data_IF_583555371148
#
_entry.id   IF_583555371148
#
_cell.length_a   1.000
_cell.length_b   1.000
_cell.length_c   1.000
_cell.angle_alpha   90.00
_cell.angle_beta   90.00
_cell.angle_gamma   90.00
#
_symmetry.space_group_name_H-M   'P 1'
#
loop_
_entity.id
_entity.type
_entity.pdbx_description
1 polymer ?
#
# COMPACT_ATOMS: atom_id res chain seq x y z
N UNK A 1 -11.66 4.87 -20.98
CA UNK A 1 -12.08 4.05 -19.38
C UNK A 1 -10.28 4.12 -18.53
N UNK A 2 -10.52 4.25 -17.51
CA UNK A 2 -9.50 4.61 -16.41
C UNK A 2 -8.55 3.34 -15.76
N UNK A 3 -7.32 2.90 -15.97
CA UNK A 3 -7.06 2.00 -14.96
C UNK A 3 -6.52 2.13 -13.98
N UNK A 4 -6.51 1.06 -12.90
CA UNK A 4 -5.63 1.11 -11.30
C UNK A 4 -5.16 0.06 -10.91
N UNK A 5 -3.85 0.22 -10.66
CA UNK A 5 -3.09 -0.77 -9.90
C UNK A 5 -3.25 -0.75 -8.28
N UNK A 6 -3.56 -1.71 -7.81
CA UNK A 6 -3.57 -1.75 -6.22
C UNK A 6 -2.39 -2.51 -5.86
N UNK A 7 -2.02 -1.69 -5.15
CA UNK A 7 -0.89 -2.92 -4.27
C UNK A 7 -0.43 -3.12 -3.06
N UNK A 8 -0.35 -4.27 -2.19
CA UNK A 8 -0.67 -4.93 -1.03
C UNK A 8 0.56 -4.25 -0.04
N UNK A 9 0.57 -4.19 0.96
CA UNK A 9 1.58 -4.13 1.95
C UNK A 9 2.68 -5.03 2.44
N UNK A 10 3.15 -5.46 3.47
CA UNK A 10 3.65 -6.64 3.88
C UNK A 10 2.72 -7.33 4.44
N UNK A 11 2.79 -8.64 4.97
CA UNK A 11 1.60 -9.33 5.30
C UNK A 11 0.41 -9.73 4.66
N UNK A 12 0.56 -8.34 3.63
CA UNK A 12 -1.04 -8.58 2.91
C UNK A 12 -1.27 -9.40 1.91
N UNK A 13 -2.15 -9.44 1.50
CA UNK A 13 -2.71 -10.36 -0.21
C UNK A 13 -3.29 -8.98 -1.09
N UNK A 14 -3.47 -9.84 -2.21
CA UNK A 14 -4.59 -9.22 -3.45
C UNK A 14 -5.82 -9.06 -2.85
N UNK A 15 -6.43 -10.36 -2.12
CA UNK A 15 -7.33 -10.31 -1.59
C UNK A 15 -7.77 -9.43 -0.45
N UNK A 16 -7.27 -8.93 0.03
CA UNK A 16 -7.51 -7.44 1.23
C UNK A 16 -7.74 -6.49 0.28
N UNK A 17 -8.23 -6.43 -1.20
CA UNK A 17 -8.60 -5.08 -1.94
C UNK A 17 -9.57 -5.62 -2.68
N UNK A 18 -10.10 -7.06 -2.40
CA UNK A 18 -11.39 -7.49 -2.51
C UNK A 18 -11.87 -6.24 -3.61
N UNK A 19 -12.99 -5.75 -2.33
CA UNK A 19 -14.13 -5.06 -1.90
C UNK A 19 -13.82 -3.79 -3.09
N UNK A 20 -13.00 -3.46 -2.77
CA UNK A 20 -11.79 -2.22 -4.05
C UNK A 20 -12.15 -2.42 -5.03
N UNK A 21 -11.50 -3.27 -5.28
CA UNK A 21 -11.55 -3.99 -7.10
C UNK A 21 -12.62 -4.14 -7.56
N UNK A 22 -13.66 -4.79 -6.83
CA UNK A 22 -14.88 -5.50 -7.52
C UNK A 22 -15.70 -3.83 -7.88
N UNK A 23 -16.12 -2.60 -6.91
CA UNK A 23 -16.55 -1.86 -6.76
C UNK A 23 -15.82 -0.54 -8.19
N UNK A 24 -14.67 -0.97 -8.56
CA UNK A 24 -13.61 0.08 -9.74
C UNK A 24 -14.53 -0.80 -10.71
N UNK A 25 -14.29 -2.03 -10.94
CA UNK A 25 -15.01 -2.63 -11.84
C UNK A 25 -16.22 -2.79 -12.26
N UNK A 26 -16.65 -2.57 -11.13
CA UNK A 26 -18.33 -2.64 -11.30
C UNK A 26 -18.74 -1.41 -12.31
N UNK A 27 -17.60 -0.23 -12.18
CA UNK A 27 -17.88 1.50 -12.67
C UNK A 27 -16.86 0.90 -14.22
N UNK A 28 -16.64 0.09 -14.84
CA UNK A 28 -16.15 -0.13 -16.19
C UNK A 28 -14.11 0.24 -15.94
N UNK A 29 -13.86 0.69 -14.45
CA UNK A 29 -12.68 0.78 -14.37
C UNK A 29 -11.65 -0.52 -14.91
N UNK A 30 -10.71 -0.51 -15.19
CA UNK A 30 -9.37 -1.91 -15.56
C UNK A 30 -8.93 -1.98 -14.61
N UNK A 31 -8.75 -2.89 -13.58
CA UNK A 31 -8.10 -2.90 -11.97
C UNK A 31 -6.97 -4.44 -11.83
N UNK A 32 -6.42 -4.03 -11.85
CA UNK A 32 -5.14 -5.21 -12.10
C UNK A 32 -4.57 -4.89 -9.70
N UNK A 33 -4.20 -6.03 -9.46
CA UNK A 33 -4.18 -6.50 -8.17
C UNK A 33 -2.91 -7.47 -8.10
N UNK A 34 -1.52 -7.40 -8.27
CA UNK A 34 -0.58 -7.79 -8.82
C UNK A 34 -0.14 -8.74 -7.06
N UNK A 35 0.49 -9.99 -6.94
CA UNK A 35 0.38 -10.96 -5.83
C UNK A 35 2.24 -10.71 -5.96
N UNK A 36 2.65 -9.83 -5.36
CA UNK A 36 3.82 -9.52 -4.85
C UNK A 36 5.02 -10.72 -5.15
N UNK A 37 6.28 -10.94 -5.44
CA UNK A 37 6.86 -11.34 -5.18
C UNK A 37 7.74 -11.73 -3.45
N UNK A 38 7.65 -10.79 -3.08
CA UNK A 38 8.04 -10.93 -1.49
C UNK A 38 9.25 -11.59 -1.74
N UNK A 39 10.20 -11.94 -2.12
CA UNK A 39 11.59 -11.89 -2.47
C UNK A 39 12.50 -11.15 -1.57
N UNK A 40 12.66 -10.10 -2.81
CA UNK A 40 12.77 -8.59 -2.36
C UNK A 40 12.05 -6.82 -2.63
N UNK A 41 12.91 -6.06 -2.54
CA UNK A 41 12.11 -4.50 -2.96
C UNK A 41 11.83 -4.14 -4.70
N UNK A 42 13.60 -5.05 -5.09
CA UNK A 42 13.40 -5.29 -6.60
C UNK A 42 12.22 -6.34 -7.41
N UNK A 43 12.24 -7.27 -7.15
CA UNK A 43 11.49 -7.95 -7.88
C UNK A 43 9.50 -8.20 -7.10
N UNK A 44 9.53 -7.47 -6.15
CA UNK A 44 7.88 -7.24 -5.69
C UNK A 44 8.21 -5.26 -7.13
N UNK A 45 9.08 -4.70 -7.37
CA UNK A 45 8.75 -3.81 -7.93
C UNK A 45 8.62 -3.57 -9.42
N UNK A 46 9.77 -4.93 -10.14
CA UNK A 46 9.55 -5.88 -11.52
C UNK A 46 7.77 -6.34 -11.54
N UNK A 47 7.69 -7.14 -10.66
CA UNK A 47 5.83 -7.34 -10.85
C UNK A 47 4.96 -6.72 -10.56
N UNK A 48 5.08 -5.08 -9.91
CA UNK A 48 4.14 -4.16 -9.96
C UNK A 48 4.00 -3.77 -11.53
N UNK A 49 5.61 -3.59 -12.11
CA UNK A 49 6.19 -2.73 -13.34
C UNK A 49 5.42 -3.60 -14.75
N UNK A 50 5.42 -5.22 -14.78
CA UNK A 50 4.67 -6.00 -15.29
C UNK A 50 3.20 -5.50 -15.42
N UNK A 51 2.48 -5.66 -14.36
CA UNK A 51 1.31 -4.84 -14.23
C UNK A 51 0.94 -4.00 -14.89
N UNK A 52 2.02 -2.48 -14.91
CA UNK A 52 1.69 -1.25 -14.99
C UNK A 52 1.74 -1.49 -16.75
N UNK A 53 2.82 -2.18 -17.24
CA UNK A 53 3.06 -2.30 -18.69
C UNK A 53 2.08 -2.38 -19.56
N UNK A 54 1.94 -3.82 -18.77
CA UNK A 54 0.49 -4.70 -19.21
C UNK A 54 -1.04 -3.50 -19.51
N UNK A 55 -1.15 -2.62 -19.19
CA UNK A 55 -2.21 -2.02 -19.06
C UNK A 55 -2.08 -1.18 -20.22
N UNK A 56 -3.22 -0.75 -21.04
CA UNK A 56 -3.34 -0.23 -22.41
C UNK A 56 -3.25 1.58 -21.92
N UNK A 57 -3.77 2.08 -20.97
CA UNK A 57 -3.64 3.62 -20.94
C UNK A 57 -2.52 3.87 -19.13
N UNK A 58 -2.11 5.29 -19.36
CA UNK A 58 -1.26 5.29 -18.00
C UNK A 58 -2.27 5.30 -17.04
N UNK A 59 -2.07 4.39 -15.60
CA UNK A 59 -2.45 3.86 -14.16
C UNK A 59 -2.94 4.81 -13.58
N UNK A 60 -3.40 5.07 -12.69
CA UNK A 60 -3.42 5.15 -11.17
C UNK A 60 -2.71 3.99 -10.39
N UNK A 61 -1.66 4.17 -9.95
CA UNK A 61 -1.31 3.28 -8.99
C UNK A 61 -1.24 3.14 -7.59
N UNK A 62 -1.50 2.34 -6.93
CA UNK A 62 -1.76 2.87 -5.01
C UNK A 62 -1.52 2.05 -4.97
N UNK A 63 -0.25 2.31 -3.72
CA UNK A 63 0.55 1.63 -2.92
C UNK A 63 0.37 1.89 -1.39
N UNK A 64 -0.22 0.33 -0.47
CA UNK A 64 -0.10 0.29 0.15
C UNK A 64 0.55 0.24 1.69
N UNK A 65 1.32 0.78 2.58
CA UNK A 65 2.42 0.63 3.27
C UNK A 65 3.69 0.07 2.75
N UNK A 66 3.97 -0.56 3.25
CA UNK A 66 4.98 -1.06 2.19
C UNK A 66 4.97 -1.11 0.38
N UNK A 67 3.71 -1.33 0.23
CA UNK A 67 3.59 -0.87 -1.33
C UNK A 67 3.79 0.13 -1.59
N UNK A 68 3.72 1.44 -0.98
CA UNK A 68 4.46 2.66 -1.34
C UNK A 68 6.21 3.04 -1.57
N UNK A 69 6.77 1.75 -1.13
CA UNK A 69 8.20 1.39 -1.56
C UNK A 69 7.96 0.96 -2.58
N UNK A 70 7.34 0.03 -3.11
CA UNK A 70 7.28 -0.75 -4.07
C UNK A 70 6.94 0.32 -5.45
N UNK A 71 5.40 0.54 -5.55
CA UNK A 71 5.39 1.97 -6.32
C UNK A 71 6.49 3.62 -6.59
N UNK A 72 7.33 3.83 -5.76
CA UNK A 72 8.13 4.23 -5.97
C UNK A 72 8.95 4.24 -6.81
N UNK A 73 9.39 2.60 -7.48
CA UNK A 73 10.15 2.29 -8.38
C UNK A 73 9.42 1.78 -9.59
N UNK A 74 8.38 2.41 -9.56
CA UNK A 74 7.55 1.78 -10.85
C UNK A 74 7.78 3.65 -12.06
N UNK A 75 7.49 3.27 -12.80
CA UNK A 75 7.52 4.25 -14.00
C UNK A 75 6.45 4.14 -15.37
N UNK A 76 6.12 5.22 -15.57
CA UNK A 76 4.34 4.71 -16.71
C UNK A 76 3.35 4.92 -16.30
N UNK A 77 3.32 4.98 -14.55
CA UNK A 77 2.07 5.65 -14.06
C UNK A 77 1.67 7.13 -14.38
N UNK A 78 0.54 7.47 -14.54
CA UNK A 78 -0.50 8.50 -14.49
C UNK A 78 -0.13 9.16 -13.26
N UNK A 79 -0.37 8.64 -12.18
CA UNK A 79 -0.65 8.73 -10.88
C UNK A 79 -0.14 8.17 -9.74
N UNK A 80 0.49 8.44 -8.64
CA UNK A 80 0.98 7.64 -7.49
C UNK A 80 0.17 7.65 -6.55
N UNK A 81 -0.64 6.68 -5.85
CA UNK A 81 -1.36 7.42 -4.50
C UNK A 81 -0.85 6.23 -3.60
N UNK A 82 -0.09 7.11 -1.93
CA UNK A 82 0.55 6.62 -1.32
C UNK A 82 -0.35 6.49 0.30
N UNK A 83 -1.04 4.98 0.56
CA UNK A 83 -1.64 5.04 1.04
C UNK A 83 -1.15 4.57 2.59
N UNK A 84 -1.11 5.28 3.36
CA UNK A 84 -0.58 5.28 5.04
C UNK A 84 0.86 4.64 4.67
N UNK A 85 1.89 5.03 3.33
CA UNK A 85 2.49 4.00 2.94
C UNK A 85 4.19 4.88 3.29
N UNK A 86 4.68 3.89 2.73
CA UNK A 86 6.27 4.82 3.10
C UNK A 86 6.36 5.07 1.73
N UNK A 87 7.52 6.27 1.43
CA UNK A 87 7.72 7.05 0.41
C UNK A 87 9.45 7.44 1.09
N UNK A 88 9.96 6.16 0.13
CA UNK A 88 11.40 6.83 0.79
C UNK A 88 12.10 7.53 -1.01
N UNK A 89 13.13 8.28 -0.14
CA UNK A 89 14.13 8.97 -1.09
C UNK A 89 15.61 7.98 -1.52
N UNK A 90 16.72 9.28 -2.06
CA UNK A 90 17.48 8.27 -2.54
C UNK A 90 18.00 7.87 -1.73
N UNK A 91 18.77 6.23 -0.94
CA UNK A 91 19.38 5.88 -0.25
C UNK A 91 18.64 5.69 1.05
N UNK A 92 17.58 5.43 1.11
CA UNK A 92 16.51 5.41 2.22
C UNK A 92 15.11 4.18 1.67
N UNK A 93 14.92 3.19 2.82
CA UNK A 93 14.29 2.21 2.81
C UNK A 93 13.21 2.18 3.92
N UNK A 94 12.26 1.87 3.46
CA UNK A 94 10.83 1.94 4.83
C UNK A 94 11.49 1.43 6.34
N UNK A 95 12.41 0.76 6.52
CA UNK A 95 13.20 0.68 7.41
C UNK A 95 13.71 1.41 7.94
N UNK A 96 14.71 2.16 7.55
CA UNK A 96 15.44 3.02 7.86
C UNK A 96 14.58 4.40 8.19
N UNK A 97 13.39 4.59 7.29
CA UNK A 97 12.27 5.97 7.72
C UNK A 97 11.61 5.41 8.89
N UNK A 98 11.52 4.80 9.80
CA UNK A 98 10.77 4.37 11.19
C UNK A 98 10.95 2.98 11.15
N UNK A 99 9.95 2.29 9.88
CA UNK A 99 9.46 0.91 9.80
C UNK A 99 8.14 0.65 10.60
N UNK A 100 8.02 -0.16 11.08
CA UNK A 100 6.51 -0.41 11.56
C UNK A 100 6.64 -0.01 12.95
N UNK A 101 5.60 0.56 13.55
CA UNK A 101 5.57 1.19 14.83
C UNK A 101 6.03 0.25 16.39
N UNK A 102 5.68 0.37 17.20
CA UNK A 102 5.90 -0.17 18.39
C UNK A 102 4.45 -1.62 18.62
N UNK A 103 3.38 -1.17 18.21
CA UNK A 103 2.35 -2.38 18.20
C UNK A 103 2.59 -2.75 16.83
N UNK A 104 2.92 -2.47 15.89
CA UNK A 104 3.12 -3.58 14.54
C UNK A 104 4.18 -4.54 14.93
N UNK A 105 5.57 -3.83 15.62
CA UNK A 105 6.68 -5.07 16.21
C UNK A 105 6.24 -5.87 16.70
N UNK A 106 5.75 -5.19 17.71
CA UNK A 106 4.95 -6.65 19.31
C UNK A 106 4.12 -7.71 18.83
N UNK A 107 3.49 -7.44 17.36
CA UNK A 107 2.84 -8.58 16.38
C UNK A 107 3.56 -9.19 15.72
N UNK A 108 4.60 -9.15 15.55
CA UNK A 108 5.98 -9.93 14.37
C UNK A 108 6.31 -11.01 15.22
N UNK A 109 6.03 -12.05 14.69
CA UNK A 109 6.78 -13.59 15.09
C UNK A 109 8.07 -13.60 14.48
N UNK A 110 9.38 -14.33 14.41
CA UNK A 110 10.34 -14.84 13.52
C UNK A 110 9.97 -16.05 13.45
N UNK A 111 9.99 -16.70 12.52
CA UNK A 111 9.46 -17.96 11.68
C UNK A 111 11.44 -18.58 11.86
N UNK A 112 11.07 -20.18 11.43
CA UNK A 112 12.12 -21.26 12.00
C UNK A 112 12.95 -20.72 10.30
N UNK A 113 12.43 -20.88 9.61
CA UNK A 113 13.12 -20.17 7.99
C UNK A 113 13.81 -19.18 7.93
N UNK A 114 13.71 -17.95 8.81
CA UNK A 114 13.85 -16.75 8.69
C UNK A 114 12.97 -15.80 8.24
N UNK A 115 11.68 -16.18 7.93
CA UNK A 115 10.29 -15.56 7.26
C UNK A 115 9.61 -15.17 8.93
N UNK A 116 8.66 -13.80 8.67
CA UNK A 116 8.34 -13.38 9.74
C UNK A 116 6.58 -13.76 9.23
N UNK A 117 6.20 -14.04 10.95
CA UNK A 117 4.29 -13.49 10.59
C UNK A 117 4.00 -13.06 11.53
N UNK A 118 2.54 -12.43 11.81
CA UNK A 118 2.25 -11.97 12.71
C UNK A 118 1.04 -12.62 13.35
N UNK A 119 1.04 -12.80 14.80
CA UNK A 119 0.10 -12.69 15.91
C UNK A 119 -1.34 -12.27 15.85
N UNK A 120 -1.94 -13.06 15.53
CA UNK A 120 -3.44 -12.62 14.94
C UNK A 120 -4.11 -11.78 15.87
N UNK A 121 -4.08 -11.77 17.50
CA UNK A 121 -4.17 -11.02 17.77
C UNK A 121 -4.14 -9.30 17.78
N UNK A 122 -2.95 -9.11 17.96
CA UNK A 122 -2.16 -7.82 17.54
C UNK A 122 -1.88 -7.64 16.34
N UNK A 123 -2.30 -8.26 15.17
CA UNK A 123 -1.95 -7.68 13.94
C UNK A 123 -3.66 -7.06 14.25
N UNK A 124 -4.83 -7.94 14.12
CA UNK A 124 -5.95 -7.21 14.41
C UNK A 124 -6.15 -5.73 14.88
N UNK A 125 -5.39 -5.81 16.20
CA UNK A 125 -5.05 -4.17 16.80
C UNK A 125 -4.15 -3.51 16.11
N UNK A 126 -2.95 -3.64 15.59
CA UNK A 126 -2.07 -2.83 14.98
C UNK A 126 -2.83 -2.37 13.37
N UNK A 127 -3.17 -3.24 12.44
CA UNK A 127 -3.84 -3.55 11.15
C UNK A 127 -4.85 -2.79 10.53
N UNK A 128 -6.24 -3.30 11.51
CA UNK A 128 -7.55 -3.49 11.57
C UNK A 128 -8.24 -2.81 12.35
N UNK A 129 -7.19 -1.92 13.84
CA UNK A 129 -7.86 -0.80 14.58
C UNK A 129 -9.01 -0.15 14.88
N UNK A 130 -9.65 0.11 13.88
CA UNK A 130 -10.85 0.83 13.14
C UNK A 130 -11.56 0.37 12.77
N UNK A 131 -11.55 -0.86 12.08
CA UNK A 131 -12.36 -2.00 11.07
C UNK A 131 -13.64 -3.00 12.36
N UNK A 132 -14.60 -2.98 11.61
CA UNK A 132 -15.48 -4.03 12.48
C UNK A 132 -15.22 -5.27 12.92
N UNK A 133 -14.81 -5.89 13.46
CA UNK A 133 -14.73 -7.16 14.44
C UNK A 133 -14.65 -8.31 13.02
N UNK A 134 -15.91 -8.08 12.66
CA UNK A 134 -16.02 -9.78 11.69
C UNK A 134 -14.93 -9.37 10.11
N UNK A 135 -14.92 -7.88 9.49
CA UNK A 135 -14.03 -7.68 8.53
C UNK A 135 -12.50 -7.88 9.25
N UNK A 136 -12.10 -7.54 10.38
CA UNK A 136 -10.71 -7.74 11.03
C UNK A 136 -10.75 -9.07 11.34
N UNK A 137 -11.61 -10.13 11.90
CA UNK A 137 -11.16 -11.17 11.34
C UNK A 137 -10.58 -12.26 10.44
N UNK A 138 -11.74 -11.57 9.41
CA UNK A 138 -11.72 -12.17 7.69
C UNK A 138 -9.88 -11.58 7.05
N UNK A 139 -10.06 -10.03 7.44
CA UNK A 139 -8.84 -10.00 7.24
C UNK A 139 -7.16 -10.97 8.05
N UNK A 140 -7.25 -10.63 8.74
CA UNK A 140 -6.32 -11.41 9.53
C UNK A 140 -6.52 -12.91 9.35
N UNK A 141 -7.18 -13.36 8.89
CA UNK A 141 -7.46 -14.85 8.55
C UNK A 141 -6.28 -14.68 7.25
N UNK A 142 -6.42 -13.97 6.60
CA UNK A 142 -5.66 -13.23 4.78
C UNK A 142 -4.36 -13.47 5.10
N UNK A 143 -3.78 -12.82 6.17
CA UNK A 143 -2.30 -12.68 6.30
C UNK A 143 -1.86 -13.91 6.06
N UNK A 144 -0.43 -13.34 5.82
CA UNK A 144 0.28 -14.52 5.66
C UNK A 144 2.02 -14.07 6.11
N UNK A 145 2.91 -14.95 5.79
CA UNK A 145 3.99 -14.81 6.68
C UNK A 145 5.12 -14.04 5.43
N UNK A 146 6.28 -13.43 5.71
CA UNK A 146 6.57 -12.23 4.76
C UNK A 146 7.79 -12.73 4.67
N UNK A 147 9.19 -12.82 3.86
CA UNK A 147 10.29 -13.05 3.32
C UNK A 147 10.90 -11.71 4.54
N UNK A 148 12.13 -12.24 4.81
CA UNK A 148 12.83 -11.61 5.72
C UNK A 148 13.29 -10.15 4.55
N UNK A 149 13.69 -8.92 5.19
CA UNK A 149 14.68 -7.74 4.14
C UNK A 149 14.04 -7.27 3.22
N UNK A 150 12.29 -7.18 3.03
CA UNK A 150 11.93 -7.05 1.82
C UNK A 150 11.76 -5.36 2.60
N UNK A 151 11.31 -4.50 3.60
CA UNK A 151 11.25 -3.62 3.90
C UNK A 151 12.87 -2.63 4.17
N UNK A 152 13.70 -3.65 3.95
CA UNK A 152 15.17 -2.64 4.06
C UNK A 152 15.68 -2.27 3.13
N UNK A 153 14.91 -2.77 1.52
CA UNK A 153 15.63 -2.61 0.17
C UNK A 153 14.81 -0.92 -0.16
N UNK A 154 16.23 -0.62 -0.49
CA UNK A 154 15.99 1.18 -1.45
C UNK A 154 15.41 0.56 -2.76
N UNK A 155 15.17 1.93 -3.38
CA UNK A 155 14.13 1.82 -4.66
C UNK A 155 15.44 2.54 -5.51
N UNK A 156 15.19 2.00 -6.71
CA UNK A 156 16.32 2.74 -7.42
C UNK A 156 16.06 3.67 -8.03
N UNK A 157 14.70 3.75 -8.35
CA UNK A 157 14.32 5.43 -9.26
C UNK A 157 13.17 5.62 -7.65
N UNK A 158 12.96 7.17 -8.32
CA UNK A 158 11.95 7.85 -6.92
C UNK A 158 10.98 8.78 -8.24
N UNK A 159 9.59 8.07 -8.58
CA UNK A 159 9.18 8.10 -9.77
C UNK A 159 7.99 9.01 -8.89
N UNK A 160 7.43 8.98 -7.76
CA UNK A 160 6.88 10.72 -7.08
C UNK A 160 7.63 12.10 -6.98
N UNK A 161 8.58 12.00 -7.57
CA UNK A 161 9.55 13.03 -7.95
C UNK A 161 9.33 13.36 -9.41
N UNK A 162 8.64 12.95 -10.20
CA UNK A 162 8.67 12.66 -11.87
C UNK A 162 6.99 12.88 -12.03
N UNK A 163 6.16 12.27 -11.43
CA UNK A 163 4.24 11.87 -11.02
C UNK A 163 3.89 12.24 -10.36
N UNK A 164 2.59 12.60 -10.64
CA UNK A 164 1.92 13.66 -10.04
C UNK A 164 1.43 12.04 -9.03
N UNK A 165 1.41 12.64 -7.42
CA UNK A 165 1.24 11.96 -6.52
C UNK A 165 0.52 12.55 -5.79
N UNK A 166 -0.42 11.83 -4.41
CA UNK A 166 -1.20 11.82 -3.81
C UNK A 166 -0.99 11.03 -2.52
N UNK A 167 -0.54 12.08 -1.16
CA UNK A 167 -0.44 10.89 0.02
C UNK A 167 -1.96 10.78 1.22
N UNK A 168 -2.42 9.52 1.03
CA UNK A 168 -3.43 9.50 2.38
C UNK A 168 -2.69 8.97 3.73
N UNK A 169 -2.51 9.79 4.74
CA UNK A 169 -2.41 10.13 6.01
C UNK A 169 -3.31 9.43 6.67
N UNK A 170 -3.56 8.22 7.35
CA UNK A 170 -4.25 7.86 8.27
C UNK A 170 -4.17 8.13 9.59
N UNK A 171 -4.72 9.16 10.00
CA UNK A 171 -4.61 9.53 11.60
C UNK A 171 -5.01 9.08 12.41
N UNK A 172 -5.76 7.97 12.46
CA UNK A 172 -5.72 6.48 13.50
C UNK A 172 -4.70 5.75 13.59
N UNK A 173 -3.81 5.76 12.03
CA UNK A 173 -2.92 4.08 12.17
C UNK A 173 -2.11 3.95 13.49
N UNK A 174 -2.19 2.48 13.57
CA UNK A 174 -1.54 2.03 14.55
C UNK A 174 -0.33 0.86 13.97
N UNK A 175 0.17 0.80 12.92
CA UNK A 175 1.29 -0.10 12.10
C UNK A 175 2.44 1.24 11.54
N UNK A 176 2.03 2.15 11.19
CA UNK A 176 2.64 3.08 10.64
C UNK A 176 2.64 4.24 11.25
N UNK A 177 3.13 4.95 12.23
CA UNK A 177 3.37 6.92 13.00
C UNK A 177 2.55 7.76 12.14
N UNK A 178 1.75 8.01 12.43
CA UNK A 178 1.07 9.07 11.35
C UNK A 178 1.63 10.40 11.31
N UNK A 179 2.67 11.12 12.40
CA UNK A 179 3.60 11.60 12.20
C UNK A 179 4.95 11.09 11.60
N UNK A 180 5.59 9.86 10.98
CA UNK A 180 5.78 9.73 10.08
C UNK A 180 5.30 9.75 8.88
N UNK A 181 4.35 9.50 8.71
CA UNK A 181 3.31 9.86 7.43
C UNK A 181 3.20 11.32 7.06
N UNK A 182 3.01 12.30 8.05
CA UNK A 182 2.96 13.20 7.38
C UNK A 182 4.25 14.27 7.18
N UNK A 183 4.99 13.53 7.92
CA UNK A 183 6.49 13.74 7.36
C UNK A 183 6.78 13.34 5.50
N UNK A 184 6.79 11.88 5.21
CA UNK A 184 7.09 11.62 3.94
C UNK A 184 5.65 12.02 2.76
N UNK A 185 4.18 12.54 3.52
CA UNK A 185 3.81 13.17 2.88
C UNK A 185 4.40 14.27 1.86
N UNK A 186 4.77 15.34 2.46
CA UNK A 186 5.42 16.07 1.95
C UNK A 186 6.40 16.09 0.98
N UNK A 187 6.43 14.83 0.88
CA UNK A 187 7.21 14.50 -0.79
C UNK A 187 6.01 14.60 -1.83
N UNK A 188 4.81 14.15 -1.90
CA UNK A 188 4.03 13.85 -2.32
C UNK A 188 3.32 15.66 -3.07
N UNK A 189 2.62 15.30 -4.00
CA UNK A 189 2.36 16.85 -4.97
C UNK A 189 0.74 17.17 -3.94
N UNK A 190 0.06 16.37 -3.78
CA UNK A 190 -1.40 16.54 -2.62
C UNK A 190 -1.08 15.04 -1.78
N UNK A 191 -1.70 15.79 -0.32
CA UNK A 191 -1.98 15.34 0.65
C UNK A 191 -3.43 15.11 1.09
N UNK A 192 -4.22 14.19 1.38
CA UNK A 192 -5.47 13.87 2.28
C UNK A 192 -5.12 12.88 3.63
N UNK A 193 -6.38 13.72 4.48
CA UNK A 193 -5.97 13.01 5.62
C UNK A 193 -7.07 12.22 6.41
N UNK A 194 -7.39 11.16 6.50
CA UNK A 194 -8.54 10.68 7.28
C UNK A 194 -8.52 9.86 8.79
N UNK A 195 -9.83 10.03 8.84
CA UNK A 195 -9.95 9.34 10.57
C UNK A 195 -10.03 8.20 10.39
N UNK A 196 -9.08 7.48 9.88
CA UNK A 196 -9.13 5.85 9.54
C UNK A 196 -7.50 5.21 10.39
N UNK A 197 -7.76 3.77 10.79
CA UNK A 197 -6.50 3.12 10.97
C UNK A 197 -6.02 2.71 9.74
N UNK A 198 -5.16 1.64 9.62
CA UNK A 198 -4.04 1.70 8.64
C UNK A 198 -4.59 0.97 7.62
N UNK A 199 -5.73 0.52 7.04
CA UNK A 199 -6.08 -0.57 6.57
C UNK A 199 -7.67 -0.07 6.30
N UNK A 200 -7.72 1.32 5.55
CA UNK A 200 -9.28 1.52 5.25
C UNK A 200 -9.78 0.80 4.18
N UNK A 201 -8.96 0.12 3.62
CA UNK A 201 -9.42 -0.47 2.20
C UNK A 201 -10.25 -1.91 2.50
N UNK A 202 -9.95 -1.97 3.59
CA UNK A 202 -10.67 -3.25 4.35
C UNK A 202 -12.04 -2.56 5.01
N UNK A 203 -11.81 -1.52 6.09
CA UNK A 203 -12.83 -0.99 6.92
C UNK A 203 -13.92 -0.22 6.66
N UNK A 204 -13.43 0.81 5.18
CA UNK A 204 -14.10 1.61 4.57
C UNK A 204 -13.67 1.48 3.08
N UNK A 205 -14.18 0.43 2.11
CA UNK A 205 -13.51 0.55 0.95
C UNK A 205 -14.25 1.89 0.38
N UNK A 206 -15.58 2.12 0.37
CA UNK A 206 -15.87 3.37 -0.37
C UNK A 206 -14.97 4.31 -0.29
N UNK A 207 -13.95 4.95 0.82
CA UNK A 207 -13.51 5.85 0.63
C UNK A 207 -12.39 6.16 -0.06
N UNK A 208 -11.54 4.73 -0.19
CA UNK A 208 -10.74 4.52 -1.55
C UNK A 208 -11.03 4.84 -2.47
N UNK A 209 -12.29 3.79 -3.05
CA UNK A 209 -12.86 3.98 -4.36
C UNK A 209 -13.13 5.35 -4.94
N UNK A 210 -13.75 5.84 -4.00
CA UNK A 210 -13.78 7.84 -4.03
C UNK A 210 -12.99 8.40 -4.76
N UNK A 211 -11.68 8.31 -4.08
CA UNK A 211 -10.38 8.78 -4.50
C UNK A 211 -10.04 8.27 -5.58
N UNK A 212 -9.86 6.92 -6.03
CA UNK A 212 -9.69 6.73 -7.02
C UNK A 212 -10.18 7.24 -8.32
N UNK A 213 -11.61 7.32 -8.38
CA UNK A 213 -11.99 7.75 -9.67
C UNK A 213 -12.04 9.08 -9.44
N UNK A 214 -11.50 9.93 -8.42
CA UNK A 214 -11.75 11.24 -8.89
C UNK A 214 -10.27 11.80 -9.62
N UNK A 215 -9.73 10.77 -9.06
CA UNK A 215 -7.97 10.96 -9.71
C UNK A 215 -7.78 10.44 -11.13
N UNK A 216 -8.66 9.35 -11.63
CA UNK A 216 -8.75 8.98 -12.98
C UNK A 216 -9.76 9.29 -13.71
N UNK A 217 -10.90 10.67 -12.98
CA UNK A 217 -11.55 11.78 -13.74
C UNK A 217 -10.28 13.04 -14.37
N UNK A 218 -9.15 13.08 -13.61
CA UNK A 218 -8.50 14.05 -13.03
C UNK A 218 -7.18 14.11 -14.55
N UNK A 219 -6.87 12.56 -14.74
CA UNK A 219 -5.52 11.86 -15.54
C UNK A 219 -5.68 11.35 -17.36
N UNK A 220 -7.25 11.52 -17.57
CA UNK A 220 -7.70 11.52 -18.47
C UNK A 220 -8.07 12.48 -18.93
N UNK A 221 -7.43 13.74 -19.03
CA UNK A 221 -7.58 14.88 -19.35
C UNK A 221 -6.04 15.42 -19.92
#
# INVERSE_FOLDING_TARGET
MGAVVLVHGLYHRPEHFADVAEQLRAVGTEVAVPELHRGSLLADTAVVQGAVDALREPAVVLGHSYGGSVITGVRGAGHLVYLAAFVPDAGESAAGLGGASGRLRDAIRSEPDGSTSLCPDRAAAALYNDCPAPLAARAVGLLRAQAPGCGRGVPERHSWRETPSTYVVCGQDRAVDPGLQRRMAARCSDVREWSTGHSPFVGRPRLVVGLLRELLATTSL
#
